data_IF_123767585272
#
_entry.id   IF_123767585272
#
_cell.length_a   1.000
_cell.length_b   1.000
_cell.length_c   1.000
_cell.angle_alpha   90.00
_cell.angle_beta   90.00
_cell.angle_gamma   90.00
#
_symmetry.space_group_name_H-M   'P 1'
#
loop_
_entity.id
_entity.type
_entity.pdbx_description
1 polymer ?
#
# COMPACT_ATOMS: atom_id res chain seq x y z
N UNK A 1 -12.07 -2.79 30.84
CA UNK A 1 -10.64 -2.78 31.74
C UNK A 1 -10.30 -1.64 32.75
N UNK A 2 -9.90 -2.59 33.71
CA UNK A 2 -10.08 -1.84 34.80
C UNK A 2 -9.07 -0.69 34.66
N UNK A 3 -9.42 0.51 35.21
CA UNK A 3 -8.35 1.74 35.65
C UNK A 3 -7.14 1.57 36.45
N UNK A 4 -7.39 0.56 37.54
CA UNK A 4 -6.47 -0.10 38.59
C UNK A 4 -5.40 -0.83 37.95
N UNK A 5 -5.59 -1.65 36.98
CA UNK A 5 -4.76 -2.55 35.93
C UNK A 5 -3.74 -1.63 35.17
N UNK A 6 -4.06 -0.16 34.86
CA UNK A 6 -3.38 0.27 34.02
C UNK A 6 -2.24 1.15 34.82
N UNK A 7 -2.64 1.51 35.95
CA UNK A 7 -1.88 1.88 36.68
C UNK A 7 -0.28 1.20 37.41
N UNK A 8 -0.52 -0.25 37.62
CA UNK A 8 0.35 -1.20 37.80
C UNK A 8 1.32 -1.41 36.75
N UNK A 9 0.49 -1.68 35.76
CA UNK A 9 1.35 -2.11 33.94
C UNK A 9 2.33 -0.41 33.94
N UNK A 10 1.99 0.55 34.19
CA UNK A 10 2.50 1.77 33.54
C UNK A 10 4.12 1.66 35.05
N UNK A 11 3.87 0.87 36.21
CA UNK A 11 4.81 1.42 37.03
C UNK A 11 5.59 0.04 36.72
N UNK A 12 5.05 -0.96 36.46
CA UNK A 12 6.23 -2.00 35.90
C UNK A 12 6.74 -1.52 35.07
N UNK A 13 6.51 -1.26 33.74
CA UNK A 13 7.20 -0.76 32.99
C UNK A 13 8.07 0.11 33.24
N UNK A 14 7.83 1.20 34.10
CA UNK A 14 8.89 2.16 34.18
C UNK A 14 10.08 1.63 34.98
N UNK A 15 10.03 0.20 35.48
CA UNK A 15 11.07 -0.27 36.14
C UNK A 15 11.85 -1.69 34.88
N UNK A 16 11.14 -0.92 33.83
CA UNK A 16 12.21 -2.49 33.01
C UNK A 16 13.30 -1.13 32.18
N UNK A 17 14.26 -1.81 31.82
CA UNK A 17 15.11 -1.71 31.14
C UNK A 17 15.09 -2.00 29.40
N UNK A 18 15.25 -1.16 28.81
CA UNK A 18 15.38 -1.21 27.62
C UNK A 18 16.70 -1.88 26.76
N UNK A 19 16.72 -3.00 26.53
CA UNK A 19 17.88 -4.08 26.19
C UNK A 19 18.68 -3.46 25.32
N UNK A 20 18.13 -2.21 24.62
CA UNK A 20 19.05 -1.58 22.90
C UNK A 20 18.93 -0.12 23.59
N UNK A 21 18.64 0.78 24.41
CA UNK A 21 20.03 1.62 24.66
C UNK A 21 19.42 2.48 26.53
N UNK A 22 19.68 0.88 26.71
CA UNK A 22 19.52 0.35 28.26
C UNK A 22 19.27 1.50 29.19
N UNK A 23 17.88 2.48 29.00
CA UNK A 23 17.45 3.60 29.68
C UNK A 23 16.12 2.91 29.71
N UNK A 24 15.28 3.29 31.35
CA UNK A 24 14.21 2.69 31.77
C UNK A 24 13.18 2.90 31.41
N UNK A 25 11.59 2.53 31.35
CA UNK A 25 10.61 2.43 31.11
C UNK A 25 9.82 1.82 29.68
N UNK A 26 11.10 0.38 29.46
CA UNK A 26 10.61 0.04 28.30
C UNK A 26 9.32 -0.88 28.85
N UNK A 27 8.14 -0.74 27.95
CA UNK A 27 7.17 -1.25 28.03
C UNK A 27 6.56 -2.37 27.32
N UNK A 28 7.46 -2.50 26.33
CA UNK A 28 7.46 -4.07 25.61
C UNK A 28 8.22 -5.23 25.84
N UNK A 29 7.64 -6.33 26.64
CA UNK A 29 8.47 -7.61 26.88
C UNK A 29 8.60 -8.12 25.45
N UNK A 30 9.55 -9.43 25.69
CA UNK A 30 9.36 -10.45 24.71
C UNK A 30 8.33 -11.48 25.26
N UNK A 31 7.83 -12.07 24.21
CA UNK A 31 6.72 -13.27 24.76
C UNK A 31 6.97 -14.70 24.92
N UNK A 32 8.40 -14.66 24.29
CA UNK A 32 9.16 -15.89 24.66
C UNK A 32 9.19 -16.35 26.02
N UNK A 33 9.32 -17.32 26.50
CA UNK A 33 8.51 -18.06 28.41
C UNK A 33 10.39 -17.85 28.63
N UNK A 34 10.60 -17.49 30.17
CA UNK A 34 11.78 -17.10 30.39
C UNK A 34 12.51 -16.05 29.38
N UNK A 35 12.17 -15.80 28.75
CA UNK A 35 12.74 -14.07 27.92
C UNK A 35 12.54 -12.54 29.40
N UNK A 36 13.49 -12.45 29.76
CA UNK A 36 13.40 -10.53 30.87
C UNK A 36 13.77 -9.56 29.35
N UNK A 37 13.91 -10.05 28.43
CA UNK A 37 14.41 -8.92 27.19
C UNK A 37 13.04 -7.42 27.47
N UNK A 38 13.53 -6.95 27.57
CA UNK A 38 12.16 -5.85 27.31
C UNK A 38 13.10 -4.57 26.70
N UNK A 39 11.73 -3.46 25.35
CA UNK A 39 12.27 -2.56 24.65
C UNK A 39 11.46 -1.62 24.71
N UNK A 40 12.01 -0.45 24.15
CA UNK A 40 10.94 0.55 23.68
C UNK A 40 10.46 0.42 22.35
N UNK A 41 9.33 0.63 21.98
CA UNK A 41 8.73 0.97 20.90
C UNK A 41 9.59 1.17 19.81
N UNK A 42 10.05 3.04 19.91
CA UNK A 42 10.94 3.19 18.79
C UNK A 42 12.38 2.25 18.67
N UNK A 43 12.50 1.64 20.14
CA UNK A 43 13.92 0.70 19.50
C UNK A 43 13.83 -0.59 18.81
N UNK A 44 12.54 -0.92 19.04
CA UNK A 44 12.42 -2.03 18.27
C UNK A 44 12.57 -2.13 16.77
N UNK A 45 13.09 -1.48 15.86
CA UNK A 45 13.69 -1.32 15.05
C UNK A 45 15.52 -1.74 15.40
N UNK A 46 15.78 -0.63 15.69
CA UNK A 46 17.48 -0.48 15.59
C UNK A 46 17.65 -2.28 16.70
N UNK A 47 17.00 -2.17 17.61
CA UNK A 47 17.11 -3.74 18.36
C UNK A 47 16.65 -5.21 17.61
N UNK A 48 16.29 -5.24 16.21
CA UNK A 48 16.25 -6.03 15.53
C UNK A 48 15.09 -6.52 16.02
N UNK A 49 14.14 -6.17 16.53
CA UNK A 49 12.67 -6.59 17.32
C UNK A 49 11.80 -6.91 16.14
N UNK A 50 10.41 -7.84 16.79
CA UNK A 50 9.40 -7.95 15.77
C UNK A 50 8.18 -8.09 16.56
N UNK A 51 7.34 -6.91 16.62
CA UNK A 51 5.60 -6.47 17.05
C UNK A 51 4.70 -6.98 16.23
N UNK A 52 4.11 -8.17 16.55
CA UNK A 52 2.87 -8.44 16.00
C UNK A 52 1.43 -7.55 16.09
N UNK A 53 0.85 -7.02 14.97
CA UNK A 53 0.21 -6.03 15.51
C UNK A 53 -1.17 -7.12 15.64
N UNK A 54 -1.08 -7.92 15.61
CA UNK A 54 -2.33 -8.95 15.67
C UNK A 54 -2.82 -9.71 16.99
N UNK A 55 -3.99 -10.02 16.84
CA UNK A 55 -4.44 -11.04 17.88
C UNK A 55 -3.73 -10.69 19.27
N UNK A 56 -2.97 -11.39 19.92
CA UNK A 56 -2.46 -10.90 21.18
C UNK A 56 -1.29 -10.05 21.39
N UNK A 57 -0.95 -9.35 20.31
CA UNK A 57 -0.36 -8.37 20.06
C UNK A 57 1.15 -8.85 20.46
N UNK A 58 1.97 -9.88 20.01
CA UNK A 58 2.89 -10.74 20.98
C UNK A 58 4.17 -10.03 19.68
N UNK A 59 5.59 -10.02 21.17
CA UNK A 59 6.64 -9.17 20.67
C UNK A 59 7.66 -9.62 21.22
N UNK A 60 8.72 -9.82 20.05
CA UNK A 60 10.01 -10.75 20.28
C UNK A 60 11.12 -9.71 20.24
N UNK A 61 11.88 -9.94 20.85
CA UNK A 61 13.59 -9.33 20.78
C UNK A 61 14.39 -10.36 19.80
N UNK A 62 15.39 -9.33 19.41
CA UNK A 62 16.60 -10.20 18.14
C UNK A 62 16.67 -11.45 18.19
N UNK A 63 16.70 -12.46 19.30
CA UNK A 63 16.91 -13.75 19.44
C UNK A 63 15.49 -14.90 19.57
N UNK A 64 14.41 -14.04 19.48
CA UNK A 64 12.99 -14.94 19.42
C UNK A 64 12.26 -14.23 18.80
N UNK A 65 12.10 -13.31 17.51
CA UNK A 65 12.23 -13.42 16.87
C UNK A 65 11.66 -14.20 15.24
N UNK A 66 10.66 -13.91 15.15
CA UNK A 66 10.30 -15.24 13.83
C UNK A 66 11.14 -15.15 12.92
N UNK A 67 11.25 -16.01 11.78
CA UNK A 67 12.47 -15.68 10.67
C UNK A 67 11.28 -16.70 9.96
N UNK A 68 11.90 -15.88 8.43
CA UNK A 68 11.09 -16.81 7.73
C UNK A 68 11.42 -18.03 6.87
N UNK A 69 10.84 -18.87 6.79
CA UNK A 69 11.46 -20.46 6.95
C UNK A 69 11.75 -20.57 5.51
N UNK A 70 11.20 -19.77 4.62
CA UNK A 70 11.86 -19.64 2.82
C UNK A 70 13.29 -19.78 3.07
N UNK A 71 14.27 -20.41 2.46
CA UNK A 71 15.41 -20.45 1.90
C UNK A 71 15.39 -20.05 0.76
N UNK A 72 15.48 -18.82 0.26
CA UNK A 72 15.91 -18.21 -1.42
C UNK A 72 16.53 -19.12 -2.41
N UNK A 73 16.76 -18.82 -3.31
CA UNK A 73 16.95 -19.36 -4.85
C UNK A 73 18.21 -18.21 -4.40
N UNK A 74 19.40 -18.86 -4.50
CA UNK A 74 20.71 -17.96 -5.22
C UNK A 74 20.75 -17.09 -6.15
N UNK A 75 20.24 -16.03 -6.32
CA UNK A 75 20.28 -15.24 -7.46
C UNK A 75 21.72 -14.38 -7.65
N UNK A 76 21.66 -13.70 -9.22
CA UNK A 76 23.16 -13.28 -9.13
C UNK A 76 23.11 -11.62 -8.94
N UNK A 77 21.88 -11.44 -9.05
CA UNK A 77 21.49 -9.94 -8.79
C UNK A 77 20.23 -10.00 -7.51
N UNK A 78 20.92 -9.74 -6.37
CA UNK A 78 19.70 -9.54 -4.86
C UNK A 78 19.12 -7.98 -5.12
N UNK A 79 18.29 -7.82 -5.93
CA UNK A 79 17.74 -6.47 -5.78
C UNK A 79 16.27 -6.48 -4.95
N UNK A 80 16.00 -5.12 -4.66
CA UNK A 80 14.81 -4.88 -3.85
C UNK A 80 13.32 -4.91 -5.18
N UNK A 81 12.27 -5.10 -4.93
CA UNK A 81 11.50 -5.31 -6.09
C UNK A 81 10.25 -3.93 -5.57
N UNK A 82 10.97 -3.22 -4.97
CA UNK A 82 10.15 -2.08 -4.79
C UNK A 82 10.49 -0.92 -5.40
N UNK A 83 12.38 -0.58 -4.92
CA UNK A 83 13.17 0.51 -4.71
C UNK A 83 14.01 -0.21 -5.68
N UNK A 84 14.42 -1.29 -6.38
CA UNK A 84 15.19 -1.59 -7.21
C UNK A 84 16.66 -1.47 -6.83
N UNK A 85 16.89 -0.86 -5.34
CA UNK A 85 18.23 -0.96 -4.93
C UNK A 85 18.86 -2.79 -4.43
N UNK A 86 20.11 -2.45 -4.34
CA UNK A 86 20.33 -4.19 -3.23
C UNK A 86 19.91 -4.34 -2.58
N UNK A 87 19.62 -5.66 -2.42
CA UNK A 87 19.40 -6.07 -0.91
C UNK A 87 20.29 -7.34 -0.29
N UNK A 88 20.57 -7.54 1.15
CA UNK A 88 20.98 -8.60 1.53
C UNK A 88 20.63 -9.96 0.50
N UNK A 89 21.84 -11.10 0.39
CA UNK A 89 21.35 -12.20 -0.56
C UNK A 89 20.69 -13.36 0.59
N UNK A 90 20.55 -13.21 1.86
CA UNK A 90 19.98 -14.26 2.86
C UNK A 90 18.93 -13.29 3.39
N UNK A 91 18.03 -14.25 3.71
CA UNK A 91 16.65 -13.51 4.55
C UNK A 91 17.29 -12.96 5.64
N UNK A 92 16.82 -12.08 6.56
CA UNK A 92 17.10 -11.07 8.02
C UNK A 92 16.17 -10.53 8.16
N UNK A 93 16.01 -9.71 9.15
CA UNK A 93 15.75 -8.77 9.85
C UNK A 93 15.11 -7.45 8.49
N UNK A 94 15.91 -7.03 7.53
CA UNK A 94 16.17 -6.21 6.93
C UNK A 94 15.92 -6.57 5.42
N UNK A 95 16.15 -8.38 5.45
CA UNK A 95 16.21 -8.59 3.44
C UNK A 95 14.43 -9.91 4.04
N UNK A 96 13.59 -8.93 3.48
CA UNK A 96 11.90 -10.41 3.31
C UNK A 96 11.91 -10.85 1.84
N UNK A 97 11.34 -12.08 2.12
CA UNK A 97 10.56 -12.26 0.59
C UNK A 97 9.79 -12.84 0.75
N UNK A 98 9.07 -12.92 -0.54
CA UNK A 98 7.75 -13.68 -1.06
C UNK A 98 7.26 -14.49 -0.77
N UNK A 99 6.64 -15.66 0.60
CA UNK A 99 6.49 -16.91 0.33
C UNK A 99 5.78 -17.78 -0.56
N UNK A 100 5.12 -16.49 -1.16
CA UNK A 100 4.36 -17.24 -2.37
C UNK A 100 4.97 -17.39 -3.94
N UNK A 101 5.91 -16.52 -4.52
CA UNK A 101 6.71 -17.00 -5.29
C UNK A 101 8.62 -16.98 -5.38
N UNK A 102 8.84 -16.65 -3.88
CA UNK A 102 10.38 -16.81 -3.16
C UNK A 102 11.43 -16.27 -4.34
N UNK A 103 10.95 -15.33 -5.49
CA UNK A 103 11.74 -15.17 -6.38
C UNK A 103 11.93 -13.15 -6.15
N UNK A 104 10.54 -13.09 -5.30
CA UNK A 104 10.59 -11.52 -4.93
C UNK A 104 11.34 -11.31 -3.46
N UNK A 105 12.24 -10.04 -3.53
CA UNK A 105 12.75 -9.52 -1.91
C UNK A 105 12.76 -8.47 -1.74
N UNK A 106 12.42 -7.74 -0.46
CA UNK A 106 12.44 -6.52 -0.17
C UNK A 106 13.00 -6.15 0.43
N UNK A 107 13.52 -4.92 0.93
CA UNK A 107 13.66 -4.11 2.00
C UNK A 107 12.51 -4.18 2.83
N UNK A 108 12.86 -4.58 4.43
CA UNK A 108 12.04 -4.52 5.39
C UNK A 108 11.24 -2.94 4.92
N UNK A 109 11.98 -1.81 5.23
CA UNK A 109 11.65 -0.45 4.88
C UNK A 109 10.58 -0.28 3.52
N UNK A 110 10.89 -0.88 2.84
CA UNK A 110 10.06 -0.91 2.06
C UNK A 110 8.78 -1.44 1.52
N UNK A 111 8.89 -2.68 1.73
CA UNK A 111 7.36 -3.34 2.10
C UNK A 111 6.38 -2.37 3.74
N UNK A 112 7.58 -2.23 4.55
CA UNK A 112 6.44 -1.51 6.10
C UNK A 112 6.06 -0.08 5.16
N UNK A 113 6.74 0.51 4.17
CA UNK A 113 5.97 1.45 3.64
C UNK A 113 4.70 0.85 2.46
N UNK A 114 5.02 0.12 1.81
CA UNK A 114 4.05 -0.34 0.92
C UNK A 114 2.68 -0.87 1.36
N UNK A 115 2.56 -1.44 2.70
CA UNK A 115 2.03 -1.74 3.65
C UNK A 115 0.97 -0.93 4.37
N UNK A 116 1.57 0.14 4.48
CA UNK A 116 0.92 1.45 5.17
C UNK A 116 -0.07 2.01 4.29
N UNK A 117 0.50 2.33 2.71
CA UNK A 117 0.21 2.93 1.77
C UNK A 117 -0.78 1.77 1.14
N UNK A 118 -1.24 0.32 1.20
CA UNK A 118 -2.16 -0.35 -0.07
C UNK A 118 -2.72 -0.26 1.09
N UNK A 119 -2.12 -0.73 2.82
CA UNK A 119 -3.51 -0.89 3.56
C UNK A 119 -4.73 -2.25 2.96
N UNK A 120 -5.78 -2.25 2.97
CA UNK A 120 -6.80 -3.64 3.05
C UNK A 120 -6.23 -4.31 1.20
N UNK A 121 -5.54 -3.37 0.27
CA UNK A 121 -4.96 -4.04 -1.05
C UNK A 121 -3.89 -4.40 -0.90
N UNK A 122 -3.24 -4.68 -0.38
CA UNK A 122 -1.68 -5.30 0.09
C UNK A 122 -1.37 -6.87 -0.21
N UNK A 123 -0.93 -6.55 -1.42
CA UNK A 123 -0.37 -7.95 -2.35
C UNK A 123 1.46 -7.74 -2.25
N UNK A 124 1.49 -8.96 -2.61
CA UNK A 124 2.65 -9.32 -3.46
C UNK A 124 2.76 -8.51 -4.92
N UNK A 125 3.74 -7.10 -4.56
CA UNK A 125 3.85 -6.72 -6.18
C UNK A 125 4.12 -7.52 -7.45
N UNK A 126 4.71 -8.64 -7.09
CA UNK A 126 5.27 -9.85 -8.45
C UNK A 126 4.43 -10.26 -8.54
N UNK A 127 3.55 -11.20 -7.61
CA UNK A 127 3.07 -12.43 -8.26
C UNK A 127 1.05 -12.28 -7.70
N UNK A 128 0.88 -10.78 -7.36
CA UNK A 128 0.07 -10.62 -6.51
C UNK A 128 -0.40 -11.49 -5.83
N UNK A 129 0.20 -12.25 -5.11
CA UNK A 129 -0.94 -12.89 -3.66
C UNK A 129 -1.05 -12.33 -3.17
N UNK A 130 -1.96 -12.51 -1.96
CA UNK A 130 -2.92 -11.93 -1.47
C UNK A 130 -2.21 -12.46 0.12
N UNK A 131 -3.01 -13.72 0.09
CA UNK A 131 -3.16 -14.58 1.32
C UNK A 131 -2.08 -15.13 2.13
N UNK A 132 -1.01 -16.23 1.51
CA UNK A 132 0.31 -15.82 2.27
C UNK A 132 1.33 -15.13 2.16
N UNK A 133 1.42 -14.25 1.19
CA UNK A 133 2.07 -12.84 1.63
C UNK A 133 1.88 -12.10 2.80
N UNK A 134 0.28 -11.91 2.75
CA UNK A 134 -0.50 -10.46 4.09
C UNK A 134 0.00 -11.55 5.35
N UNK A 135 -0.44 -12.71 5.05
CA UNK A 135 -0.09 -13.82 6.52
C UNK A 135 1.53 -13.55 7.16
N UNK A 136 2.62 -13.71 6.34
CA UNK A 136 3.91 -13.69 6.07
C UNK A 136 4.29 -12.35 6.87
N UNK A 137 4.17 -11.07 6.01
CA UNK A 137 4.51 -10.09 6.31
C UNK A 137 3.93 -9.43 7.54
N UNK A 138 2.99 -9.68 8.13
CA UNK A 138 1.96 -9.49 9.77
C UNK A 138 2.56 -10.16 10.45
N UNK A 139 2.94 -11.69 10.53
CA UNK A 139 3.82 -12.60 11.42
C UNK A 139 5.05 -12.28 11.74
N UNK A 140 6.15 -11.67 10.58
CA UNK A 140 7.17 -10.87 10.41
C UNK A 140 7.38 -9.36 11.46
N UNK A 141 6.07 -8.91 11.46
CA UNK A 141 5.91 -7.41 11.81
C UNK A 141 6.03 -6.14 11.17
N UNK A 142 5.20 -6.34 10.09
CA UNK A 142 4.66 -5.66 9.41
C UNK A 142 3.53 -4.69 9.53
N UNK A 143 3.58 -3.67 9.74
CA UNK A 143 2.28 -2.86 10.26
C UNK A 143 1.52 -3.11 8.55
N UNK A 144 0.31 -3.27 9.34
CA UNK A 144 -0.60 -2.76 8.39
C UNK A 144 -1.92 -1.72 8.44
N UNK A 145 -2.43 -0.67 7.30
CA UNK A 145 -3.29 -0.11 7.69
C UNK A 145 -4.69 -0.83 7.90
N UNK A 146 -5.49 -0.45 8.34
CA UNK A 146 -6.92 -0.91 8.28
C UNK A 146 -7.96 -0.67 7.11
N UNK A 147 -7.38 1.04 7.00
CA UNK A 147 -8.17 1.86 6.17
C UNK A 147 -7.68 1.02 4.27
N UNK A 148 -8.66 1.51 3.59
CA UNK A 148 -8.55 1.13 2.15
C UNK A 148 -6.65 2.35 2.09
N UNK A 149 -6.75 1.75 0.26
CA UNK A 149 -4.97 2.70 0.26
C UNK A 149 -5.18 3.97 0.48
N UNK A 150 -4.57 5.25 0.53
CA UNK A 150 -3.87 6.22 0.55
C UNK A 150 -4.92 6.82 -0.78
N UNK A 151 -4.83 5.71 -1.60
CA UNK A 151 -4.89 6.60 -3.02
C UNK A 151 -6.66 6.37 -3.03
N UNK A 152 -7.28 5.78 -2.18
CA UNK A 152 -8.75 5.57 -1.98
C UNK A 152 -9.21 6.70 -0.50
N UNK A 153 -8.51 7.20 0.15
CA UNK A 153 -8.90 8.05 1.21
C UNK A 153 -9.61 9.28 0.74
N UNK A 154 -10.75 8.98 0.28
CA UNK A 154 -11.38 10.42 -0.75
C UNK A 154 -11.42 11.98 0.15
N UNK A 155 -11.08 12.47 -0.54
CA UNK A 155 -12.44 13.79 -0.51
C UNK A 155 -12.55 13.86 -1.81
N UNK A 156 -13.53 13.63 -2.17
CA UNK A 156 -14.26 13.61 -4.01
C UNK A 156 -13.36 13.36 -4.81
N UNK A 157 -13.48 12.31 -4.51
CA UNK A 157 -12.70 11.52 -6.46
C UNK A 157 -12.85 9.68 -5.95
N UNK A 158 -14.12 9.55 -6.18
CA UNK A 158 -14.29 8.20 -6.94
C UNK A 158 -13.59 8.53 -8.70
N UNK A 159 -13.25 7.55 -9.17
CA UNK A 159 -12.60 7.54 -10.22
C UNK A 159 -13.42 8.25 -11.17
N UNK A 160 -12.79 9.41 -11.84
CA UNK A 160 -13.25 10.54 -12.66
C UNK A 160 -14.14 9.74 -14.14
N UNK A 161 -15.09 9.20 -14.23
CA UNK A 161 -15.43 8.47 -14.76
C UNK A 161 -17.09 9.33 -14.96
N UNK A 162 -16.64 10.49 -14.79
CA UNK A 162 -17.31 11.72 -15.33
C UNK A 162 -16.44 11.85 -16.68
N UNK A 163 -17.02 10.93 -17.45
CA UNK A 163 -16.58 10.91 -19.02
C UNK A 163 -16.97 12.03 -19.44
N UNK A 164 -15.77 12.87 -20.09
CA UNK A 164 -16.56 14.07 -20.75
C UNK A 164 -17.42 14.35 -21.17
N UNK A 165 -18.50 14.93 -20.57
CA UNK A 165 -19.91 15.06 -20.96
C UNK A 165 -20.48 16.22 -21.85
N UNK A 166 -19.58 17.19 -22.71
CA UNK A 166 -19.86 18.20 -23.11
C UNK A 166 -19.20 18.41 -24.30
N UNK A 167 -19.35 19.10 -25.33
CA UNK A 167 -19.11 19.63 -26.11
C UNK A 167 -18.38 21.21 -26.33
N UNK A 168 -16.78 20.90 -26.13
CA UNK A 168 -15.74 21.59 -26.05
C UNK A 168 -15.71 22.50 -27.44
N UNK A 169 -16.20 22.41 -28.35
CA UNK A 169 -16.11 22.54 -30.11
C UNK A 169 -16.42 23.95 -29.84
N UNK A 170 -15.56 25.40 -30.44
CA UNK A 170 -15.07 26.75 -30.61
C UNK A 170 -16.68 27.08 -30.33
N UNK A 171 -17.77 26.49 -31.21
CA UNK A 171 -18.80 27.15 -31.40
C UNK A 171 -19.70 25.61 -30.96
N UNK A 172 -20.86 25.71 -30.16
CA UNK A 172 -21.12 24.93 -30.12
C UNK A 172 -23.14 24.99 -30.95
N UNK A 173 -23.34 24.68 -31.79
CA UNK A 173 -24.41 24.65 -32.46
C UNK A 173 -26.12 23.57 -32.12
N UNK A 174 -25.97 22.94 -30.79
CA UNK A 174 -26.86 22.19 -30.36
C UNK A 174 -27.69 23.05 -29.68
N UNK A 175 -29.30 22.69 -29.75
CA UNK A 175 -30.43 23.62 -29.23
C UNK A 175 -30.48 23.07 -27.97
N UNK A 176 -30.20 21.75 -27.18
CA UNK A 176 -29.98 21.61 -26.22
C UNK A 176 -28.88 22.07 -25.02
N UNK A 177 -28.21 22.83 -25.86
CA UNK A 177 -26.89 23.31 -25.13
C UNK A 177 -25.93 21.91 -25.66
N UNK A 178 -24.75 22.49 -24.55
CA UNK A 178 -23.31 22.02 -24.65
C UNK A 178 -22.85 21.05 -23.60
N UNK A 179 -24.14 20.61 -22.92
CA UNK A 179 -24.19 19.30 -21.99
C UNK A 179 -25.67 18.09 -22.51
N UNK A 180 -26.05 18.29 -23.78
CA UNK A 180 -26.79 17.72 -24.23
C UNK A 180 -26.58 16.61 -25.11
N UNK A 181 -27.28 15.46 -24.89
CA UNK A 181 -26.52 14.31 -25.83
C UNK A 181 -26.86 13.20 -26.31
N UNK A 182 -27.29 12.59 -28.04
CA UNK A 182 -28.60 12.02 -28.09
C UNK A 182 -27.50 10.55 -27.82
N UNK A 183 -27.93 8.98 -28.12
CA UNK A 183 -26.90 7.68 -27.92
C UNK A 183 -26.80 7.56 -29.57
N UNK A 184 -27.09 7.84 -30.55
CA UNK A 184 -27.65 8.35 -32.14
C UNK A 184 -28.27 9.62 -32.60
N UNK A 185 -27.38 10.23 -33.53
CA UNK A 185 -27.57 11.63 -34.17
C UNK A 185 -26.78 12.62 -34.60
N UNK A 186 -27.04 13.69 -34.61
CA UNK A 186 -26.08 14.91 -35.11
C UNK A 186 -25.59 15.29 -33.64
N UNK A 187 -26.60 14.60 -32.43
CA UNK A 187 -26.02 15.52 -31.45
C UNK A 187 -25.27 13.96 -30.33
N UNK A 188 -24.84 13.10 -30.71
CA UNK A 188 -24.00 12.33 -30.37
C UNK A 188 -22.49 13.16 -29.68
N UNK A 189 -22.14 12.72 -28.58
CA UNK A 189 -20.63 13.36 -28.20
C UNK A 189 -20.07 12.28 -28.49
N UNK A 190 -18.86 12.60 -29.00
CA UNK A 190 -17.37 11.89 -29.63
C UNK A 190 -16.63 12.47 -28.37
N UNK A 191 -15.63 11.54 -28.38
CA UNK A 191 -14.42 11.92 -27.36
C UNK A 191 -12.86 11.44 -28.05
N UNK A 192 -12.44 12.57 -27.25
CA UNK A 192 -11.25 12.39 -28.43
C UNK A 192 -10.35 11.42 -28.12
N UNK A 193 -10.23 10.62 -29.15
CA UNK A 193 -9.99 8.74 -29.10
C UNK A 193 -8.19 9.12 -28.54
N UNK A 194 -7.62 9.93 -28.63
CA UNK A 194 -6.17 9.88 -27.80
C UNK A 194 -5.99 10.22 -26.39
N UNK A 195 -6.77 11.41 -25.56
CA UNK A 195 -6.85 11.57 -24.27
C UNK A 195 -8.11 11.82 -23.88
N UNK A 196 -9.44 11.52 -24.23
CA UNK A 196 -10.68 11.60 -23.75
C UNK A 196 -10.98 12.64 -22.72
N UNK A 197 -10.22 13.79 -22.85
CA UNK A 197 -10.03 15.25 -21.83
C UNK A 197 -10.88 16.33 -22.74
N UNK A 198 -11.16 16.05 -23.86
CA UNK A 198 -12.20 16.39 -24.53
C UNK A 198 -13.44 15.92 -25.56
N UNK A 199 -14.58 16.86 -25.72
CA UNK A 199 -15.39 16.45 -26.56
C UNK A 199 -16.15 17.31 -27.59
N UNK A 200 -16.98 16.50 -28.84
CA UNK A 200 -17.56 17.22 -29.86
C UNK A 200 -18.84 16.68 -29.97
N UNK A 201 -20.00 17.43 -30.73
CA UNK A 201 -20.99 16.72 -30.99
C UNK A 201 -20.30 16.26 -32.38
N UNK A 202 -21.32 15.63 -32.89
CA UNK A 202 -20.88 15.08 -34.29
C UNK A 202 -20.72 16.17 -35.51
N UNK A 203 -21.61 17.55 -35.17
CA UNK A 203 -22.73 18.01 -35.97
C UNK A 203 -21.27 19.70 -35.85
N UNK A 204 -20.78 19.24 -34.89
CA UNK A 204 -20.07 20.49 -34.22
C UNK A 204 -18.79 20.55 -34.75
N UNK A 205 -18.50 19.48 -35.56
CA UNK A 205 -17.03 19.35 -35.98
C UNK A 205 -17.45 18.67 -36.98
N UNK A 206 -18.28 19.12 -37.85
CA UNK A 206 -18.84 18.84 -39.11
C UNK A 206 -18.08 17.09 -39.57
N UNK A 207 -18.93 16.00 -38.81
CA UNK A 207 -18.40 14.79 -39.11
C UNK A 207 -19.40 14.35 -39.43
N UNK A 208 -19.05 13.44 -40.55
CA UNK A 208 -20.08 12.51 -41.45
C UNK A 208 -21.01 11.55 -40.77
N UNK A 209 -22.05 11.23 -40.95
CA UNK A 209 -22.60 10.13 -40.66
C UNK A 209 -21.69 8.65 -40.15
N UNK A 210 -22.18 7.92 -39.27
CA UNK A 210 -21.26 6.98 -39.09
C UNK A 210 -19.43 7.34 -38.64
N UNK A 211 -19.06 8.42 -38.40
CA UNK A 211 -17.81 8.71 -37.43
C UNK A 211 -17.90 8.24 -36.58
N UNK A 212 -17.50 7.47 -35.67
CA UNK A 212 -17.01 6.84 -34.22
C UNK A 212 -15.75 6.92 -33.68
N UNK A 213 -14.56 7.71 -34.45
CA UNK A 213 -13.88 7.83 -33.86
C UNK A 213 -13.26 9.89 -33.97
N UNK A 214 -12.65 10.67 -32.93
CA UNK A 214 -12.55 11.82 -33.07
C UNK A 214 -11.16 12.28 -32.47
N UNK A 215 -10.49 12.92 -33.10
CA UNK A 215 -9.20 13.92 -32.13
C UNK A 215 -9.44 15.21 -31.98
N UNK A 216 -9.47 15.92 -31.05
CA UNK A 216 -9.18 17.04 -30.86
C UNK A 216 -8.08 17.75 -31.01
N UNK A 217 -7.37 19.24 -30.88
CA UNK A 217 -6.34 19.62 -32.07
C UNK A 217 -5.10 19.88 -30.99
N UNK A 218 -5.45 19.54 -29.65
CA UNK A 218 -4.30 19.40 -28.45
C UNK A 218 -3.47 18.25 -28.08
N UNK A 219 -3.81 17.38 -29.10
CA UNK A 219 -3.00 15.84 -29.00
C UNK A 219 -2.36 15.76 -30.66
#
# INVERSE_FOLDING_TARGET
FLVRDTRRIIQEAAKKHCFVCSKMGATITCWETGCDRSFHLPCASQGECVTQFFGLYRSFCWEHRPQQAVQTRPRQNSTCSICLDTVEDKTSYKTMVCPACQDARFHRHCIQRLALHAGICFHCPCCQNQELFVMEMLTMGIRMSKSPPSWQSDPAVGPSDQRHSRCDASTCLCPGGRKHTEEEGPWKLLLCSSCAAEGTHQHCSSLGNGTNSWECMGC
#
